data_IF_428668310421
#
_entry.id   IF_428668310421
#
_cell.length_a   1.000
_cell.length_b   1.000
_cell.length_c   1.000
_cell.angle_alpha   90.00
_cell.angle_beta   90.00
_cell.angle_gamma   90.00
#
_symmetry.space_group_name_H-M   'P 1'
#
loop_
_entity.id
_entity.type
_entity.pdbx_description
1 polymer ?
#
# COMPACT_ATOMS: atom_id res chain seq x y z
N UNK A 1 2.63 -3.87 0.49
CA UNK A 1 3.71 -4.00 0.15
C UNK A 1 4.78 -4.13 1.42
N UNK A 2 5.90 -5.07 1.02
CA UNK A 2 7.16 -5.22 2.81
C UNK A 2 8.18 -3.87 1.77
N UNK A 3 8.84 -3.16 3.15
CA UNK A 3 9.97 -2.21 3.00
C UNK A 3 10.29 -2.89 4.53
N UNK A 4 11.68 -2.92 4.04
CA UNK A 4 13.06 -3.26 4.95
C UNK A 4 13.78 -2.28 5.25
N UNK A 5 13.88 -2.50 6.71
CA UNK A 5 15.15 -1.37 7.37
C UNK A 5 16.19 -2.12 8.22
N UNK A 6 17.15 -2.03 7.99
CA UNK A 6 18.06 -2.87 8.76
C UNK A 6 17.66 -4.65 9.25
N UNK A 7 17.49 -4.79 10.05
CA UNK A 7 16.87 -6.30 10.35
C UNK A 7 15.57 -6.18 10.00
N UNK A 8 14.96 -5.17 10.11
CA UNK A 8 13.51 -5.08 10.05
C UNK A 8 12.70 -5.17 8.97
N UNK A 9 11.95 -5.97 9.04
CA UNK A 9 10.47 -6.36 7.92
C UNK A 9 9.54 -4.93 8.06
N UNK A 10 8.51 -4.62 7.35
CA UNK A 10 7.35 -4.00 7.22
C UNK A 10 6.51 -4.31 6.70
N UNK A 11 5.51 -5.00 6.63
CA UNK A 11 4.45 -4.87 6.09
C UNK A 11 3.74 -3.29 5.49
N UNK A 12 3.72 -2.32 4.63
CA UNK A 12 2.79 -1.46 4.52
C UNK A 12 1.50 -1.56 3.68
N UNK A 13 0.16 -1.07 3.51
CA UNK A 13 -0.50 -1.49 3.28
C UNK A 13 -2.10 -0.19 3.87
N UNK A 14 -3.29 -0.08 2.78
CA UNK A 14 -4.37 0.90 3.52
C UNK A 14 -4.73 0.32 4.67
N UNK A 15 -4.89 1.13 5.48
CA UNK A 15 -5.32 0.56 7.00
C UNK A 15 -6.76 -0.09 6.95
N UNK A 16 -7.81 0.10 5.92
CA UNK A 16 -8.77 -0.55 5.84
C UNK A 16 -8.58 -2.11 5.51
N UNK A 17 -7.82 -2.34 4.96
CA UNK A 17 -7.20 -3.92 4.31
C UNK A 17 -7.02 -4.52 5.65
N UNK A 18 -6.62 -4.02 6.62
CA UNK A 18 -6.51 -4.69 7.86
C UNK A 18 -7.56 -4.84 8.40
N UNK A 19 -8.49 -3.60 8.63
CA UNK A 19 -9.67 -3.52 9.53
C UNK A 19 -10.68 -4.48 9.19
N UNK A 20 -10.63 -4.40 7.52
CA UNK A 20 -11.88 -5.57 7.44
C UNK A 20 -11.18 -7.18 7.30
N UNK A 21 -9.63 -7.41 7.12
CA UNK A 21 -9.42 -8.54 7.22
C UNK A 21 -10.26 -9.31 9.02
N UNK A 22 -10.80 -10.96 8.31
CA UNK A 22 -11.99 -11.57 9.03
C UNK A 22 -10.93 -12.72 9.93
N UNK A 23 -10.70 -12.09 11.61
CA UNK A 23 -10.04 -12.81 12.18
C UNK A 23 -8.52 -12.47 12.43
N UNK A 24 -7.63 -13.30 13.28
CA UNK A 24 -6.40 -13.15 13.54
C UNK A 24 -5.44 -12.81 12.38
N UNK A 25 -5.35 -13.27 11.53
CA UNK A 25 -4.32 -13.62 10.42
C UNK A 25 -4.50 -13.72 8.88
N UNK A 26 -3.68 -13.29 8.06
CA UNK A 26 -3.76 -12.99 6.74
C UNK A 26 -2.51 -13.72 6.01
N UNK A 27 -3.00 -13.86 4.79
CA UNK A 27 -1.61 -14.38 4.19
C UNK A 27 -0.89 -13.20 3.25
N UNK A 28 0.26 -13.35 3.23
CA UNK A 28 1.14 -12.49 2.75
C UNK A 28 1.83 -13.58 1.05
N UNK A 29 1.62 -12.86 0.34
CA UNK A 29 2.14 -13.70 -1.05
C UNK A 29 3.11 -13.82 -1.39
N UNK A 30 4.58 -14.56 -1.40
CA UNK A 30 5.36 -14.03 -1.67
C UNK A 30 5.83 -15.63 -3.14
N UNK A 31 6.95 -14.92 -3.81
CA UNK A 31 7.67 -15.85 -5.32
C UNK A 31 8.64 -16.14 -4.26
N UNK A 32 9.45 -17.50 -4.99
CA UNK A 32 10.69 -17.98 -4.99
C UNK A 32 10.83 -18.31 -6.47
N UNK A 33 11.53 -18.33 -6.93
CA UNK A 33 12.48 -18.20 -8.22
C UNK A 33 12.81 -19.62 -8.21
N UNK A 34 12.51 -20.10 -8.79
CA UNK A 34 13.10 -21.34 -9.77
C UNK A 34 14.33 -21.08 -10.52
N UNK A 35 15.39 -22.67 -10.40
CA UNK A 35 16.74 -22.56 -11.27
C UNK A 35 16.48 -22.25 -12.99
N UNK A 36 15.31 -23.09 -13.34
CA UNK A 36 14.92 -22.70 -14.90
C UNK A 36 14.36 -21.61 -15.19
N UNK A 37 14.45 -20.34 -14.38
CA UNK A 37 13.78 -18.93 -14.58
C UNK A 37 12.23 -19.15 -14.63
N UNK A 38 11.54 -20.24 -13.70
CA UNK A 38 9.79 -20.19 -13.40
C UNK A 38 9.59 -19.45 -11.92
N UNK A 39 8.45 -19.38 -11.59
CA UNK A 39 8.51 -18.40 -10.31
C UNK A 39 6.98 -19.33 -9.70
N UNK A 40 7.91 -19.84 -8.39
CA UNK A 40 6.03 -20.45 -7.18
C UNK A 40 5.71 -19.32 -6.36
N UNK A 41 4.56 -19.66 -6.39
CA UNK A 41 4.12 -19.01 -5.45
C UNK A 41 4.00 -19.59 -4.30
N UNK A 42 4.53 -18.31 -2.90
CA UNK A 42 5.04 -19.27 -1.63
C UNK A 42 3.94 -18.11 -0.92
N UNK A 43 2.77 -19.09 -0.25
CA UNK A 43 2.08 -18.07 0.50
C UNK A 43 2.64 -18.45 1.82
N UNK A 44 2.84 -17.10 2.95
CA UNK A 44 3.20 -16.96 3.97
C UNK A 44 1.60 -16.56 5.00
N UNK A 45 1.75 -17.67 5.73
CA UNK A 45 0.75 -17.14 7.30
C UNK A 45 1.06 -15.96 8.17
N UNK A 46 0.53 -15.09 8.25
CA UNK A 46 0.82 -14.34 9.74
C UNK A 46 0.05 -13.70 10.11
N UNK A 47 0.45 -13.70 11.71
CA UNK A 47 -0.51 -12.63 12.36
C UNK A 47 -0.72 -11.61 12.64
N UNK A 48 -1.94 -10.93 12.30
CA UNK A 48 -2.62 -9.65 12.33
C UNK A 48 -3.01 -8.98 13.56
N UNK A 49 -3.47 -9.77 14.57
CA UNK A 49 -4.39 -9.49 15.87
C UNK A 49 -3.91 -10.79 16.78
N UNK A 50 -3.53 -10.43 17.82
CA UNK A 50 -4.30 -11.62 18.90
C UNK A 50 -5.17 -11.02 19.76
N UNK A 51 -6.20 -11.44 19.58
CA UNK A 51 -8.01 -11.68 20.44
C UNK A 51 -7.97 -10.16 19.09
N UNK A 52 -8.50 -9.25 20.18
CA UNK A 52 -8.50 -7.48 19.71
C UNK A 52 -7.78 -6.87 20.17
N UNK A 53 -6.62 -6.96 20.21
CA UNK A 53 -5.24 -6.51 20.02
C UNK A 53 -4.80 -6.62 18.15
N UNK A 54 -4.56 -5.39 18.18
CA UNK A 54 -3.92 -5.24 16.44
C UNK A 54 -2.41 -5.64 17.05
N UNK A 55 -1.72 -6.06 15.99
CA UNK A 55 -0.51 -6.02 15.44
C UNK A 55 0.26 -5.07 14.74
N UNK A 56 -1.06 -4.48 14.29
CA UNK A 56 -0.46 -3.53 13.01
C UNK A 56 -0.72 -2.05 13.82
N UNK A 57 -0.11 -1.35 13.38
CA UNK A 57 -0.04 0.04 13.83
C UNK A 57 -0.86 1.18 13.00
N UNK A 58 -1.66 2.11 13.20
CA UNK A 58 -2.66 2.75 11.81
C UNK A 58 -1.89 4.04 12.38
N UNK A 59 -1.60 4.59 10.87
CA UNK A 59 -1.75 6.31 11.18
C UNK A 59 -2.48 7.09 11.77
N UNK A 60 -2.39 7.76 12.72
CA UNK A 60 -3.26 8.79 13.51
C UNK A 60 -4.69 9.47 12.14
N UNK A 61 -4.18 9.89 11.65
CA UNK A 61 -4.98 10.73 10.79
C UNK A 61 -5.67 10.31 9.05
N UNK A 62 -4.51 9.24 8.27
CA UNK A 62 -4.62 8.51 7.69
C UNK A 62 -4.91 7.14 7.25
N UNK A 63 -5.75 6.42 5.89
CA UNK A 63 -5.93 5.65 5.70
C UNK A 63 -4.92 4.24 5.61
N UNK A 64 -3.70 4.49 6.56
CA UNK A 64 -2.67 3.88 5.90
C UNK A 64 -1.89 3.11 7.35
N UNK A 65 -1.53 2.00 6.80
CA UNK A 65 -1.01 0.86 8.18
C UNK A 65 0.35 0.65 7.92
N UNK A 66 1.17 0.22 8.86
CA UNK A 66 2.45 -0.49 9.16
C UNK A 66 2.69 -1.68 10.25
N UNK A 67 2.58 -2.91 9.96
CA UNK A 67 2.82 -3.83 10.47
C UNK A 67 4.67 -4.36 10.49
N UNK A 68 5.53 -4.74 11.30
CA UNK A 68 6.07 -5.53 11.40
C UNK A 68 6.17 -6.70 11.24
N UNK A 69 6.70 -7.33 10.59
CA UNK A 69 6.29 -8.42 10.25
C UNK A 69 8.05 -9.75 10.45
N UNK A 70 7.73 -11.01 11.12
CA UNK A 70 8.98 -11.61 11.64
C UNK A 70 8.38 -12.94 10.63
N UNK A 71 9.08 -12.67 9.48
CA UNK A 71 9.64 -13.70 8.48
C UNK A 71 11.01 -13.83 7.57
N UNK A 72 11.54 -15.24 8.11
CA UNK A 72 12.85 -15.26 7.13
C UNK A 72 12.49 -14.82 5.34
N UNK A 73 13.26 -14.11 5.54
CA UNK A 73 12.85 -13.29 3.86
C UNK A 73 13.96 -12.95 3.34
N UNK A 74 14.96 -13.30 2.07
CA UNK A 74 15.63 -12.48 0.94
C UNK A 74 15.19 -11.48 0.98
N UNK A 75 16.92 -10.51 0.68
CA UNK A 75 16.60 -9.12 0.48
C UNK A 75 16.33 -8.57 -0.45
N UNK A 76 16.11 -9.38 -1.59
CA UNK A 76 15.46 -9.24 -2.84
C UNK A 76 13.66 -9.03 -2.68
N UNK A 77 12.90 -9.90 -1.60
CA UNK A 77 12.13 -9.88 -1.51
C UNK A 77 11.14 -8.53 -0.87
N UNK A 78 12.29 -7.62 -0.20
CA UNK A 78 11.79 -6.75 0.36
C UNK A 78 12.07 -5.39 -0.27
N UNK A 79 11.47 -4.25 -0.19
CA UNK A 79 11.76 -3.11 -1.04
C UNK A 79 13.16 -2.02 0.18
N UNK A 80 14.15 -2.01 0.09
CA UNK A 80 14.91 -0.92 1.35
C UNK A 80 14.33 0.69 1.27
N UNK A 81 14.32 0.48 2.50
CA UNK A 81 13.65 2.04 3.22
C UNK A 81 14.23 3.34 2.43
N UNK A 82 15.37 3.14 2.26
CA UNK A 82 15.36 4.71 1.55
C UNK A 82 15.13 4.78 0.00
N UNK A 83 14.47 3.55 -0.69
CA UNK A 83 13.50 3.49 -1.67
C UNK A 83 12.39 4.58 -1.48
N UNK A 84 11.83 4.34 -0.06
CA UNK A 84 10.61 5.70 0.01
C UNK A 84 11.06 7.07 -0.07
N UNK A 85 10.25 7.76 -1.19
CA UNK A 85 10.84 9.11 -0.93
C UNK A 85 10.48 10.03 0.10
N UNK A 86 11.83 10.70 0.77
CA UNK A 86 11.41 11.40 2.09
C UNK A 86 11.30 12.59 2.08
N UNK A 87 10.62 13.24 0.20
CA UNK A 87 10.51 14.85 0.86
C UNK A 87 9.16 14.72 -0.63
N UNK A 88 8.81 15.34 -0.21
CA UNK A 88 8.05 16.13 -1.10
C UNK A 88 6.55 15.08 -1.31
N UNK A 89 6.24 15.70 -2.98
CA UNK A 89 5.63 15.06 -3.61
C UNK A 89 6.34 14.83 -5.07
N UNK A 90 5.55 13.83 -5.77
CA UNK A 90 5.72 13.72 -7.40
C UNK A 90 5.52 15.54 -7.63
N UNK A 91 6.12 15.25 -9.32
CA UNK A 91 5.47 16.70 -9.90
C UNK A 91 4.31 16.53 -10.30
N UNK A 92 3.46 17.29 -10.68
CA UNK A 92 2.41 17.19 -12.24
C UNK A 92 3.03 16.90 -13.34
N UNK A 93 2.36 15.86 -13.59
CA UNK A 93 2.86 15.13 -15.34
C UNK A 93 4.00 14.31 -14.97
N UNK A 94 4.64 14.09 -14.18
CA UNK A 94 5.94 13.07 -13.73
C UNK A 94 4.68 11.63 -13.87
N UNK A 95 5.16 10.88 -14.97
CA UNK A 95 5.12 9.52 -15.18
C UNK A 95 5.34 8.62 -13.82
N UNK A 96 4.37 7.97 -13.38
CA UNK A 96 4.53 6.49 -12.28
C UNK A 96 4.11 5.33 -12.92
N UNK A 97 4.43 4.73 -12.16
CA UNK A 97 3.98 3.29 -11.85
C UNK A 97 3.71 2.32 -10.40
N UNK A 98 2.28 1.75 -11.42
CA UNK A 98 1.97 1.06 -9.72
C UNK A 98 1.51 -0.26 -10.14
N UNK A 99 2.13 -0.90 -8.54
CA UNK A 99 2.09 -2.67 -9.05
C UNK A 99 1.02 -3.03 -7.83
N UNK A 100 -0.30 -3.22 -8.26
CA UNK A 100 -1.28 -3.66 -7.75
C UNK A 100 -2.11 -4.72 -7.89
N UNK A 101 -3.59 -5.12 -7.11
CA UNK A 101 -3.94 -6.66 -7.93
C UNK A 101 -5.62 -5.89 -7.70
N UNK A 102 -5.86 -5.33 -8.97
CA UNK A 102 -7.02 -4.62 -8.98
C UNK A 102 -8.04 -5.86 -8.99
N UNK A 103 -9.05 -5.37 -8.80
CA UNK A 103 -10.11 -6.68 -8.19
C UNK A 103 -9.60 -7.92 -8.28
N UNK A 104 -8.43 -8.37 -7.36
CA UNK A 104 -7.70 -9.16 -7.03
C UNK A 104 -7.00 -10.27 -8.07
N UNK A 105 -6.89 -9.74 -9.49
CA UNK A 105 -6.60 -9.79 -10.17
C UNK A 105 -4.87 -10.41 -9.86
N UNK A 106 -4.23 -11.27 -10.39
CA UNK A 106 -2.71 -11.75 -10.69
C UNK A 106 -2.09 -11.75 -12.09
N UNK A 107 -1.30 -11.10 -12.01
CA UNK A 107 -0.71 -10.96 -13.51
C UNK A 107 -0.45 -12.63 -13.93
N UNK A 108 -0.23 -14.14 -13.20
CA UNK A 108 0.07 -15.09 -13.69
C UNK A 108 0.03 -16.21 -12.30
N UNK A 109 0.27 -17.17 -12.46
CA UNK A 109 -0.28 -17.94 -11.59
C UNK A 109 0.69 -17.97 -10.59
N UNK A 110 1.87 -17.24 -10.80
CA UNK A 110 2.98 -17.32 -9.26
C UNK A 110 2.56 -15.89 -8.50
N UNK A 111 1.15 -15.53 -8.82
CA UNK A 111 1.09 -14.57 -8.10
C UNK A 111 1.40 -13.00 -8.45
N UNK A 112 2.15 -12.85 -9.46
CA UNK A 112 2.55 -11.41 -9.81
C UNK A 112 1.84 -10.17 -9.61
N UNK A 113 2.36 -9.25 -8.90
CA UNK A 113 1.39 -8.04 -9.02
C UNK A 113 1.13 -7.73 -10.83
N UNK A 114 -0.23 -6.61 -11.13
CA UNK A 114 -0.10 -6.13 -12.29
C UNK A 114 0.51 -4.22 -12.48
N UNK A 115 1.33 -4.40 -13.03
CA UNK A 115 1.76 -3.28 -13.34
C UNK A 115 1.42 -2.57 -14.16
N UNK A 116 0.87 -1.29 -13.69
CA UNK A 116 -0.28 -0.16 -14.66
C UNK A 116 0.50 1.13 -14.61
N UNK A 117 0.61 1.61 -15.78
CA UNK A 117 1.50 3.15 -15.87
C UNK A 117 0.31 4.24 -15.75
N UNK A 118 0.42 5.08 -15.01
CA UNK A 118 0.20 6.54 -14.82
C UNK A 118 0.63 7.82 -14.38
N UNK A 119 0.11 8.86 -14.84
CA UNK A 119 0.30 10.44 -14.40
C UNK A 119 -0.16 10.93 -13.55
N UNK A 120 1.04 11.79 -12.64
CA UNK A 120 0.12 12.93 -11.19
C UNK A 120 -0.79 13.89 -12.01
N UNK A 121 -1.87 14.06 -11.85
CA UNK A 121 -3.10 14.88 -12.29
C UNK A 121 -3.08 15.68 -11.68
N UNK A 122 -2.47 16.01 -10.34
CA UNK A 122 -2.79 16.58 -9.18
C UNK A 122 -1.53 17.96 -9.09
N UNK A 123 -1.67 19.66 -9.12
CA UNK A 123 -1.32 20.05 -9.16
C UNK A 123 0.27 19.83 -7.91
N UNK A 124 0.94 20.79 -7.47
CA UNK A 124 1.82 20.64 -5.70
C UNK A 124 0.83 21.23 -4.66
N UNK A 125 0.46 19.86 -3.91
CA UNK A 125 -0.28 20.31 -2.84
C UNK A 125 0.09 21.34 -1.72
N UNK A 126 -1.02 22.49 -1.41
CA UNK A 126 -0.32 23.55 -0.74
C UNK A 126 0.63 23.55 0.92
N UNK A 127 0.39 21.75 1.08
CA UNK A 127 1.17 21.43 2.34
C UNK A 127 0.96 19.89 2.43
N UNK A 128 1.92 19.16 2.57
CA UNK A 128 1.69 17.76 3.16
C UNK A 128 0.78 17.67 4.28
N UNK A 129 0.71 18.81 5.06
CA UNK A 129 0.09 18.39 6.47
C UNK A 129 -1.77 18.71 6.28
N UNK A 130 -1.57 19.66 5.43
CA UNK A 130 -3.07 20.21 4.98
C UNK A 130 -3.82 18.72 3.77
N UNK A 131 -3.11 18.44 3.06
CA UNK A 131 -3.33 17.50 1.67
C UNK A 131 -2.29 16.33 1.40
N UNK A 132 -1.86 15.57 2.16
CA UNK A 132 -1.26 14.62 1.83
C UNK A 132 -1.55 13.43 1.27
N UNK A 133 -2.56 13.87 0.57
CA UNK A 133 -2.91 13.01 -1.33
C UNK A 133 -2.07 13.93 -2.04
N UNK A 134 -1.95 13.00 -3.19
CA UNK A 134 -1.79 13.52 -4.35
C UNK A 134 -2.33 12.72 -5.60
N UNK A 135 -2.98 13.22 -6.97
CA UNK A 135 -4.24 12.26 -7.69
C UNK A 135 -3.21 11.93 -8.69
N UNK A 136 -3.61 10.51 -9.50
CA UNK A 136 -2.92 10.00 -10.58
C UNK A 136 -4.29 9.79 -11.50
N UNK A 137 -3.90 9.82 -12.54
CA UNK A 137 -5.00 9.08 -13.83
C UNK A 137 -4.83 7.64 -14.37
N UNK A 138 -4.98 7.14 -13.24
CA UNK A 138 -5.43 5.56 -13.08
C UNK A 138 -6.68 5.51 -12.33
N UNK A 139 -7.49 4.25 -13.05
CA UNK A 139 -8.48 4.08 -12.07
C UNK A 139 -8.44 2.62 -11.30
N UNK A 140 -8.29 2.94 -10.07
CA UNK A 140 -8.15 2.13 -8.74
C UNK A 140 -9.57 1.62 -8.54
N UNK A 141 -9.13 0.10 -8.45
CA UNK A 141 -9.90 -1.21 -8.22
C UNK A 141 -10.05 -2.12 -6.80
N UNK A 142 -10.71 -2.58 -6.05
CA UNK A 142 -11.24 -3.35 -4.95
C UNK A 142 -9.59 -4.09 -4.71
N UNK A 143 -9.06 -3.92 -3.90
CA UNK A 143 -7.63 -5.27 -4.52
C UNK A 143 -6.27 -3.86 -4.67
N UNK A 144 -6.83 -2.13 -5.44
CA UNK A 144 -5.46 -1.85 -5.24
C UNK A 144 -4.89 -0.80 -4.15
N UNK A 145 -5.89 -0.66 -3.50
CA UNK A 145 -5.59 -0.05 -2.05
C UNK A 145 -4.49 -1.06 -1.09
N UNK A 146 -3.41 -0.30 -1.22
CA UNK A 146 -2.13 -0.36 -0.29
C UNK A 146 -1.35 -0.79 -1.12
N UNK A 147 -1.04 -0.45 -2.90
CA UNK A 147 0.12 -1.03 -3.56
C UNK A 147 0.62 0.55 -3.77
N UNK A 148 2.19 0.44 -3.90
CA UNK A 148 2.87 1.24 -4.22
C UNK A 148 2.38 1.81 -4.84
N UNK A 149 3.23 3.05 -5.17
CA UNK A 149 3.18 4.20 -6.36
C UNK A 149 4.74 4.46 -7.04
N UNK A 150 5.31 4.37 -7.98
CA UNK A 150 6.85 4.41 -7.86
C UNK A 150 6.97 5.45 -9.12
N UNK A 151 7.98 6.35 -9.21
CA UNK A 151 8.71 6.70 -10.03
C UNK A 151 10.32 6.37 -10.20
N UNK A 152 10.47 6.38 -11.84
CA UNK A 152 11.96 5.76 -11.83
C UNK A 152 12.74 7.27 -11.78
N UNK A 153 13.55 7.09 -10.90
CA UNK A 153 14.46 7.99 -10.37
C UNK A 153 15.91 8.42 -11.39
N UNK A 154 16.10 7.25 -12.16
CA UNK A 154 16.64 6.99 -12.95
C UNK A 154 17.76 5.74 -12.38
N UNK A 155 19.03 5.97 -13.56
CA UNK A 155 20.12 4.57 -12.95
C UNK A 155 19.60 3.15 -12.31
N UNK A 156 18.07 2.80 -13.22
CA UNK A 156 17.40 1.85 -12.83
C UNK A 156 17.29 1.64 -11.02
N UNK A 157 16.66 2.83 -10.38
CA UNK A 157 16.08 2.78 -8.84
C UNK A 157 15.49 3.39 -8.37
N UNK A 158 13.98 2.76 -8.74
CA UNK A 158 12.63 3.38 -8.54
C UNK A 158 12.56 3.55 -6.88
N UNK A 159 11.77 4.80 -7.01
CA UNK A 159 11.44 5.71 -5.59
C UNK A 159 9.97 5.30 -5.33
N UNK A 160 9.65 4.53 -4.13
CA UNK A 160 8.44 4.79 -4.09
C UNK A 160 8.23 6.16 -3.74
N UNK A 161 6.77 6.57 -4.19
CA UNK A 161 6.14 8.08 -3.93
C UNK A 161 5.00 8.03 -3.13
N UNK A 162 4.69 6.71 -2.96
CA UNK A 162 3.23 6.71 -2.07
C UNK A 162 2.70 5.26 -2.16
N UNK A 163 1.03 5.44 -1.94
CA UNK A 163 0.28 4.15 -1.59
C UNK A 163 -0.85 4.73 -2.51
N UNK A 164 -1.45 3.74 -3.04
CA UNK A 164 -2.81 3.96 -3.64
C UNK A 164 -4.06 3.70 -2.70
N UNK A 165 -4.60 4.71 -2.48
CA UNK A 165 -6.20 4.76 -1.13
C UNK A 165 -7.15 4.17 -1.62
N UNK A 166 -7.35 5.40 -2.74
CA UNK A 166 -8.86 5.58 -3.03
C UNK A 166 -9.07 5.40 -4.45
N UNK A 167 -10.07 5.09 -4.99
CA UNK A 167 -10.59 5.82 -6.42
C UNK A 167 -10.90 7.06 -5.96
N UNK A 168 -11.27 7.88 -7.17
CA UNK A 168 -12.24 8.75 -7.45
C UNK A 168 -13.42 8.93 -8.20
N UNK A 169 -15.01 8.71 -7.84
CA UNK A 169 -15.82 8.46 -8.08
C UNK A 169 -16.93 9.88 -8.52
N UNK A 170 -17.42 9.88 -9.93
CA UNK A 170 -18.81 10.87 -9.88
C UNK A 170 -20.04 9.90 -8.76
N UNK A 171 -20.39 10.59 -8.09
CA UNK A 171 -22.06 9.85 -7.48
C UNK A 171 -23.11 10.24 -7.74
N UNK A 172 -23.85 9.96 -8.45
CA UNK A 172 -25.36 10.07 -8.70
C UNK A 172 -25.92 9.38 -7.77
N UNK A 173 -26.63 10.45 -6.68
CA UNK A 173 -27.66 9.70 -5.92
C UNK A 173 -29.24 9.45 -6.52
N UNK A 174 -30.01 9.30 -6.91
CA UNK A 174 -31.45 9.21 -7.57
C UNK A 174 -32.42 8.76 -6.54
N UNK A 175 -33.06 10.08 -6.11
CA UNK A 175 -34.27 8.88 -4.62
C UNK A 175 -35.43 9.27 -5.83
N UNK A 176 -36.02 8.17 -6.01
CA UNK A 176 -37.75 8.27 -6.27
C UNK A 176 -38.57 7.72 -5.20
N UNK A 177 -39.99 8.16 -5.23
CA UNK A 177 -41.32 7.34 -4.65
C UNK A 177 -41.54 6.00 -4.12
N UNK A 178 -40.27 5.26 -5.49
CA UNK A 178 -40.23 3.37 -5.17
C UNK A 178 -38.74 3.49 -5.20
N UNK A 179 -37.96 4.21 -5.40
CA UNK A 179 -36.41 3.48 -5.51
C UNK A 179 -35.71 4.25 -4.77
N UNK A 180 -34.42 4.33 -4.20
CA UNK A 180 -33.05 4.72 -3.70
C UNK A 180 -32.08 4.43 -3.86
N UNK A 181 -31.46 4.93 -5.64
CA UNK A 181 -30.42 4.30 -5.70
C UNK A 181 -29.13 5.17 -5.98
N UNK A 182 -27.91 4.64 -5.60
CA UNK A 182 -26.72 5.32 -5.71
C UNK A 182 -25.72 4.51 -7.16
N UNK A 183 -25.55 5.75 -7.98
CA UNK A 183 -24.41 4.84 -9.20
C UNK A 183 -23.08 5.56 -8.64
N UNK A 184 -22.32 5.02 -8.87
CA UNK A 184 -21.04 5.04 -8.54
C UNK A 184 -20.07 5.05 -10.28
N UNK A 185 -19.46 6.25 -10.41
CA UNK A 185 -18.69 6.21 -11.69
C UNK A 185 -17.40 6.42 -11.48
N UNK A 186 -16.52 5.51 -12.16
CA UNK A 186 -14.90 5.74 -12.07
C UNK A 186 -14.44 6.94 -13.33
N UNK A 187 -14.37 7.95 -12.49
CA UNK A 187 -13.46 9.20 -13.35
C UNK A 187 -12.54 8.60 -14.03
N UNK A 188 -11.58 7.58 -13.72
CA UNK A 188 -10.42 6.94 -14.55
C UNK A 188 -9.07 7.80 -13.46
N UNK A 189 -9.51 8.38 -12.30
CA UNK A 189 -8.56 8.88 -11.21
C UNK A 189 -8.65 8.59 -10.15
N UNK A 190 -7.47 8.63 -9.32
CA UNK A 190 -7.26 7.41 -7.94
C UNK A 190 -6.06 8.66 -7.13
N UNK A 191 -6.29 8.15 -6.33
CA UNK A 191 -5.41 9.20 -4.96
C UNK A 191 -4.83 8.40 -4.68
N UNK A 192 -3.80 8.63 -3.58
CA UNK A 192 -2.04 8.00 -3.27
C UNK A 192 -1.87 9.03 -2.50
N UNK A 193 -1.82 8.53 -1.00
CA UNK A 193 -0.84 8.74 -0.12
C UNK A 193 0.88 8.94 -0.07
N UNK A 194 1.26 10.62 0.09
CA UNK A 194 2.41 10.68 -0.10
C UNK A 194 3.28 9.69 0.52
N UNK A 195 4.28 9.02 0.27
CA UNK A 195 5.52 8.05 1.24
C UNK A 195 6.05 8.91 2.15
N UNK A 196 6.34 9.99 2.78
CA UNK A 196 6.48 10.63 3.80
C UNK A 196 5.61 10.12 5.18
N UNK A 197 4.63 10.14 4.52
CA UNK A 197 3.94 9.79 5.62
C UNK A 197 4.10 7.76 6.03
N UNK A 198 4.47 7.12 5.25
CA UNK A 198 4.66 5.65 5.10
C UNK A 198 6.14 5.72 6.25
N UNK A 199 6.83 6.61 5.88
CA UNK A 199 8.24 6.86 7.04
C UNK A 199 7.55 7.04 8.28
N UNK A 200 6.72 7.98 8.67
CA UNK A 200 6.19 8.31 9.68
C UNK A 200 5.66 7.47 10.29
N UNK A 201 4.81 6.17 9.81
CA UNK A 201 4.06 5.14 10.42
C UNK A 201 5.25 4.28 10.71
N UNK A 202 5.99 4.13 9.96
CA UNK A 202 7.02 2.73 10.07
C UNK A 202 7.84 3.30 11.53
N UNK A 203 7.85 4.90 11.41
CA UNK A 203 8.56 5.13 13.23
C UNK A 203 7.93 5.08 14.41
N UNK A 204 6.08 5.22 13.69
CA UNK A 204 5.42 4.89 15.06
C UNK A 204 5.43 3.21 15.65
N UNK A 205 5.42 2.38 14.29
CA UNK A 205 5.64 1.35 14.68
C UNK A 205 7.04 0.48 15.33
N UNK A 206 7.76 1.07 15.30
CA UNK A 206 9.07 1.09 15.74
C UNK A 206 8.73 1.10 17.10
N UNK A 207 8.44 2.58 17.53
CA UNK A 207 8.32 2.59 18.83
C UNK A 207 7.34 2.28 19.44
N UNK A 208 6.21 1.37 19.29
CA UNK A 208 5.44 0.84 19.96
C UNK A 208 5.78 -0.60 19.88
N UNK A 209 6.93 -0.90 19.77
CA UNK A 209 7.85 -2.22 20.20
C UNK A 209 8.11 -2.33 21.48
N UNK A 210 8.52 -1.10 22.43
CA UNK A 210 9.21 -1.08 23.62
C UNK A 210 8.31 -1.84 24.62
N UNK A 211 7.45 -2.73 24.66
CA UNK A 211 7.37 -3.09 25.90
C UNK A 211 7.42 -4.86 25.89
N UNK A 212 8.83 -5.04 26.69
CA UNK A 212 9.39 -6.45 26.98
C UNK A 212 8.29 -6.89 27.27
N UNK A 213 7.78 -8.23 27.05
CA UNK A 213 7.23 -8.86 28.36
C UNK A 213 7.57 -9.57 29.69
N UNK A 214 7.05 -8.51 30.64
CA UNK A 214 7.43 -8.82 31.85
C UNK A 214 7.13 -10.40 32.23
N UNK A 215 8.67 -11.00 32.85
CA UNK A 215 8.61 -11.96 33.41
C UNK A 215 7.93 -11.94 34.88
N UNK A 216 7.16 -13.00 34.72
CA UNK A 216 6.87 -13.66 36.22
C UNK A 216 5.52 -14.15 36.41
#
# INVERSE_FOLDING_TARGET
>A
FLVRDGADVFLVSAAHSFEKASGETSIIVLREAGNDGTWKRQDKTISIREGDRALWTKHPQQDLAVMRVVLELPEDATLPIDSLKADGFPRFGDTVMLLTYPARVEANGAGFPLARQAVVGSFPAESMEKHPEFIIDATAWDGDSGGPVFIDAGKGKPQIVGLVTARINHVENITSERETRKIETPMGLSKALAAPLILETIGLAKNTVEVPASKR
#
